data_IF_224863716048
#
_entry.id   IF_224863716048
#
_cell.length_a   1.000
_cell.length_b   1.000
_cell.length_c   1.000
_cell.angle_alpha   90.00
_cell.angle_beta   90.00
_cell.angle_gamma   90.00
#
_symmetry.space_group_name_H-M   'P 1'
#
loop_
_entity.id
_entity.type
_entity.pdbx_description
1 polymer ?
#
# COMPACT_ATOMS: atom_id res chain seq x y z
N UNK A 1 -29.67 26.28 82.01
CA UNK A 1 -29.67 26.90 80.65
C UNK A 1 -28.10 26.46 79.38
N UNK A 2 -28.30 25.31 78.82
CA UNK A 2 -26.46 24.66 78.23
C UNK A 2 -26.88 25.59 77.15
N UNK A 3 -25.77 26.32 76.63
CA UNK A 3 -25.87 26.78 74.72
C UNK A 3 -24.60 25.75 74.49
N UNK A 4 -25.18 24.78 73.39
CA UNK A 4 -24.39 24.07 72.30
C UNK A 4 -23.55 24.83 71.57
N UNK A 5 -22.22 25.16 71.23
CA UNK A 5 -21.66 25.47 69.89
C UNK A 5 -21.35 24.59 69.29
N UNK A 6 -22.27 24.27 68.07
CA UNK A 6 -21.32 23.33 66.87
C UNK A 6 -20.75 24.32 66.16
N UNK A 7 -19.39 23.69 66.07
CA UNK A 7 -18.35 24.04 65.16
C UNK A 7 -18.25 23.09 64.04
N UNK A 8 -18.80 23.98 62.84
CA UNK A 8 -18.91 22.87 60.73
C UNK A 8 -17.07 23.55 60.79
N UNK A 9 -16.67 22.00 60.72
CA UNK A 9 -15.44 21.70 60.51
C UNK A 9 -15.17 21.64 58.68
N UNK A 10 -15.07 22.64 58.00
CA UNK A 10 -15.37 22.51 55.96
C UNK A 10 -14.21 21.80 56.06
N UNK A 11 -14.72 20.58 55.63
CA UNK A 11 -13.07 19.74 54.84
C UNK A 11 -12.90 20.53 53.03
N UNK A 12 -11.81 21.45 52.97
CA UNK A 12 -12.14 21.44 51.43
C UNK A 12 -11.16 20.46 50.88
N UNK A 13 -11.70 19.34 50.40
CA UNK A 13 -11.07 18.44 48.99
C UNK A 13 -10.35 19.41 48.06
N UNK A 14 -8.86 19.29 48.15
CA UNK A 14 -8.15 19.75 46.86
C UNK A 14 -8.80 18.34 45.89
N UNK A 15 -9.47 17.87 44.77
CA UNK A 15 -9.36 17.22 43.74
C UNK A 15 -8.36 17.56 42.98
N UNK A 16 -7.34 16.97 42.87
CA UNK A 16 -6.31 16.46 42.06
C UNK A 16 -6.71 16.29 40.44
N UNK A 17 -7.25 16.56 39.63
CA UNK A 17 -8.15 16.21 38.49
C UNK A 17 -6.27 15.76 37.74
N UNK A 18 -6.17 14.05 38.00
CA UNK A 18 -5.56 13.66 37.18
C UNK A 18 -5.85 13.75 35.83
N UNK A 19 -5.63 15.23 34.86
CA UNK A 19 -5.99 14.45 33.34
C UNK A 19 -5.16 13.34 32.69
N UNK A 20 -5.41 12.08 32.63
CA UNK A 20 -5.12 11.43 31.32
C UNK A 20 -5.29 11.58 30.37
N UNK A 21 -4.09 11.60 30.31
CA UNK A 21 -3.79 12.21 28.89
C UNK A 21 -3.40 10.60 28.44
N UNK A 22 -4.39 10.39 27.33
CA UNK A 22 -5.41 9.17 26.54
C UNK A 22 -4.20 9.34 25.24
N UNK A 23 -2.93 8.52 25.62
CA UNK A 23 -1.90 8.54 24.11
C UNK A 23 -3.09 7.80 23.61
N UNK A 24 -3.01 8.48 22.29
CA UNK A 24 -3.89 7.47 21.16
C UNK A 24 -3.13 6.41 20.76
N UNK A 25 -3.01 5.15 20.50
CA UNK A 25 -2.27 4.35 20.44
C UNK A 25 -2.52 4.63 18.82
N UNK A 26 -1.81 5.28 17.85
CA UNK A 26 -1.62 5.39 16.59
C UNK A 26 -1.59 3.74 16.08
N UNK A 27 -2.70 3.42 15.42
CA UNK A 27 -3.03 2.04 14.98
C UNK A 27 -1.90 1.95 13.35
N UNK A 28 -0.91 1.61 13.74
CA UNK A 28 0.48 1.57 12.35
C UNK A 28 -0.29 0.84 11.46
N UNK A 29 -0.50 1.99 10.24
CA UNK A 29 -0.93 1.16 9.07
C UNK A 29 0.00 0.23 8.48
N UNK A 30 -0.26 -1.24 8.15
CA UNK A 30 0.63 -1.90 7.48
C UNK A 30 0.29 -2.33 6.04
N UNK A 31 1.50 -2.55 5.17
CA UNK A 31 0.63 -3.02 3.97
C UNK A 31 0.51 -4.81 4.29
N UNK A 32 0.07 -5.45 3.10
CA UNK A 32 0.12 -7.03 3.06
C UNK A 32 1.38 -7.41 2.41
N UNK A 33 1.79 -8.16 3.54
CA UNK A 33 3.16 -8.71 3.53
C UNK A 33 3.06 -10.06 3.14
N UNK A 34 1.96 -11.06 3.47
CA UNK A 34 1.52 -12.15 3.65
C UNK A 34 0.09 -12.43 3.72
N UNK A 35 -0.53 -13.28 3.10
CA UNK A 35 -2.28 -13.77 3.16
C UNK A 35 -1.85 -15.64 4.00
N UNK A 36 -2.83 -15.35 5.34
CA UNK A 36 -3.00 -16.55 5.79
C UNK A 36 -3.48 -17.52 5.09
N UNK A 37 -3.19 -18.30 5.15
CA UNK A 37 -3.72 -19.61 4.25
C UNK A 37 -3.42 -21.10 5.06
N UNK A 38 -4.27 -22.12 4.66
CA UNK A 38 -3.72 -23.20 5.02
C UNK A 38 -3.36 -24.64 4.22
N UNK A 39 -3.07 -23.76 3.08
CA UNK A 39 -2.86 -23.95 1.65
C UNK A 39 -1.23 -23.99 1.50
N UNK A 40 -0.18 -25.07 0.72
CA UNK A 40 0.92 -24.58 0.68
C UNK A 40 1.03 -23.98 -1.03
N UNK A 41 0.65 -22.33 -0.76
CA UNK A 41 0.78 -21.82 -1.83
C UNK A 41 1.62 -20.65 -2.14
N UNK A 42 2.34 -19.68 -2.88
CA UNK A 42 3.08 -18.86 -3.14
C UNK A 42 2.12 -17.84 -3.98
N UNK A 43 2.23 -16.27 -3.88
CA UNK A 43 2.30 -15.57 -4.34
C UNK A 43 3.08 -15.04 -5.25
N UNK A 44 3.74 -15.06 -6.55
CA UNK A 44 4.89 -14.04 -7.34
C UNK A 44 4.42 -13.23 -7.89
N UNK A 45 5.00 -12.00 -7.98
CA UNK A 45 4.91 -10.37 -8.03
C UNK A 45 6.07 -9.94 -9.10
N UNK A 46 6.49 -9.25 -10.37
CA UNK A 46 7.02 -8.91 -10.64
C UNK A 46 6.76 -7.18 -10.62
N UNK A 47 8.02 -6.32 -10.59
CA UNK A 47 8.18 -5.32 -10.60
C UNK A 47 9.04 -4.13 -12.03
N UNK A 48 7.50 -3.75 -12.74
CA UNK A 48 8.25 -3.46 -13.72
C UNK A 48 8.50 -2.10 -14.04
N UNK A 49 9.81 -1.22 -13.65
CA UNK A 49 10.16 -0.17 -14.07
C UNK A 49 11.12 0.48 -15.44
N UNK A 50 11.75 -0.68 -15.45
CA UNK A 50 12.55 -0.34 -16.55
C UNK A 50 12.95 -1.32 -17.33
N UNK A 51 13.24 -1.03 -18.68
CA UNK A 51 13.36 -2.02 -19.55
C UNK A 51 11.79 -2.87 -20.23
N UNK A 52 12.17 -3.66 -21.02
CA UNK A 52 10.77 -4.35 -21.14
C UNK A 52 11.93 -6.00 -21.96
N UNK A 53 12.79 -6.16 -22.25
CA UNK A 53 13.58 -7.37 -22.92
C UNK A 53 12.84 -8.52 -22.37
N UNK A 54 12.95 -8.69 -20.99
CA UNK A 54 12.26 -10.28 -20.51
C UNK A 54 10.99 -10.57 -20.47
N UNK A 55 10.18 -9.27 -20.89
CA UNK A 55 8.54 -9.23 -20.71
C UNK A 55 8.02 -10.95 -21.16
N UNK A 56 7.88 -10.94 -22.62
CA UNK A 56 7.75 -11.79 -23.20
C UNK A 56 8.46 -13.33 -22.90
N UNK A 57 9.52 -13.58 -22.61
CA UNK A 57 10.25 -14.54 -22.13
C UNK A 57 9.60 -14.93 -20.75
N UNK A 58 9.77 -14.12 -19.68
CA UNK A 58 8.29 -14.16 -18.49
C UNK A 58 7.28 -14.96 -19.29
N UNK A 59 6.49 -13.78 -19.86
CA UNK A 59 5.01 -14.44 -20.23
C UNK A 59 5.07 -15.60 -20.93
N UNK A 60 6.43 -15.93 -21.56
CA UNK A 60 6.26 -17.61 -21.75
C UNK A 60 6.07 -19.17 -20.66
N UNK A 61 7.22 -18.40 -19.89
CA UNK A 61 7.28 -19.68 -18.85
C UNK A 61 6.39 -19.25 -18.07
N UNK A 62 5.67 -18.34 -17.09
CA UNK A 62 3.94 -18.32 -16.91
C UNK A 62 3.36 -19.16 -17.40
N UNK A 63 3.54 -19.22 -18.85
CA UNK A 63 2.77 -19.69 -19.44
C UNK A 63 2.53 -21.05 -19.66
N UNK A 64 4.05 -21.37 -19.48
CA UNK A 64 4.56 -23.54 -19.73
C UNK A 64 3.88 -23.57 -18.52
N UNK A 65 4.02 -23.10 -17.52
CA UNK A 65 4.00 -23.87 -15.85
C UNK A 65 2.77 -23.16 -15.73
N UNK A 66 1.41 -22.69 -15.92
CA UNK A 66 0.31 -22.10 -15.27
C UNK A 66 0.67 -21.48 -14.70
N UNK A 67 0.91 -20.20 -14.38
CA UNK A 67 1.39 -19.74 -13.17
C UNK A 67 0.74 -18.46 -13.48
N UNK A 68 -0.28 -17.75 -12.89
CA UNK A 68 -0.80 -16.47 -13.06
C UNK A 68 -0.25 -15.79 -11.78
N UNK A 69 0.19 -14.27 -12.03
CA UNK A 69 1.03 -13.47 -11.49
C UNK A 69 0.47 -12.17 -11.06
N UNK A 70 0.87 -10.85 -10.24
CA UNK A 70 0.72 -9.80 -10.76
C UNK A 70 1.92 -8.90 -11.09
N UNK A 71 1.71 -7.94 -11.48
CA UNK A 71 3.12 -7.31 -12.28
C UNK A 71 2.39 -5.80 -11.85
N UNK A 72 3.42 -5.16 -10.60
CA UNK A 72 3.20 -3.66 -10.19
C UNK A 72 4.39 -2.94 -11.21
N UNK A 73 3.38 -2.06 -11.85
CA UNK A 73 4.11 -1.32 -13.04
C UNK A 73 3.85 0.15 -12.85
N UNK A 74 5.15 0.94 -13.21
CA UNK A 74 5.60 2.62 -13.24
C UNK A 74 4.44 2.49 -14.14
N UNK A 75 3.99 4.25 -14.13
CA UNK A 75 3.37 4.43 -15.19
C UNK A 75 4.26 5.31 -16.41
N UNK A 76 5.48 5.73 -15.91
CA UNK A 76 6.50 5.47 -17.04
C UNK A 76 6.94 4.33 -17.68
N UNK A 77 6.70 3.65 -17.63
CA UNK A 77 7.14 1.75 -17.74
C UNK A 77 5.70 1.78 -18.64
N UNK A 78 4.47 2.22 -18.62
CA UNK A 78 2.88 1.61 -18.76
C UNK A 78 2.96 2.49 -20.44
N UNK A 79 3.63 4.09 -19.93
CA UNK A 79 3.37 4.42 -21.55
C UNK A 79 4.49 4.49 -22.35
N UNK A 80 5.90 3.97 -21.98
CA UNK A 80 6.72 3.03 -22.85
C UNK A 80 6.45 2.07 -23.31
N UNK A 81 5.57 1.07 -22.79
CA UNK A 81 5.65 -0.46 -23.59
C UNK A 81 3.93 -0.96 -23.45
N UNK A 82 3.14 -0.05 -24.16
CA UNK A 82 1.87 0.06 -23.83
C UNK A 82 1.11 -1.61 -24.49
N UNK A 83 1.76 -2.31 -25.36
CA UNK A 83 1.58 -3.63 -25.76
C UNK A 83 2.09 -4.57 -24.79
N UNK A 84 3.05 -4.48 -24.03
CA UNK A 84 3.34 -5.67 -23.33
C UNK A 84 2.69 -5.38 -21.75
N UNK A 85 1.72 -4.30 -21.49
CA UNK A 85 0.96 -4.55 -20.35
C UNK A 85 -0.34 -5.00 -20.98
N UNK A 86 -0.71 -4.54 -22.33
CA UNK A 86 -2.07 -5.78 -22.99
C UNK A 86 -1.42 -7.08 -22.86
N UNK A 87 -0.45 -7.38 -23.03
CA UNK A 87 -0.23 -8.57 -23.10
C UNK A 87 0.07 -9.22 -22.05
N UNK A 88 0.30 -9.13 -20.68
CA UNK A 88 0.26 -9.41 -19.90
C UNK A 88 -1.14 -9.13 -19.65
N UNK A 89 -1.96 -8.82 -19.24
CA UNK A 89 -3.68 -8.85 -19.01
C UNK A 89 -3.99 -9.72 -19.96
N UNK A 90 -4.43 -9.89 -21.31
CA UNK A 90 -4.48 -11.40 -22.27
C UNK A 90 -4.02 -12.53 -21.60
N UNK A 91 -3.00 -12.86 -21.20
CA UNK A 91 -2.32 -13.95 -20.48
C UNK A 91 -3.25 -14.00 -19.06
N UNK A 92 -3.52 -13.37 -18.63
CA UNK A 92 -4.45 -13.68 -17.68
C UNK A 92 -3.81 -13.49 -16.27
N UNK A 93 -3.04 -12.10 -16.22
CA UNK A 93 -2.27 -11.58 -15.46
C UNK A 93 -2.73 -10.13 -14.85
N UNK A 94 -2.41 -10.11 -13.17
CA UNK A 94 -3.34 -9.39 -12.53
C UNK A 94 -2.46 -7.88 -13.14
N UNK A 95 -2.70 -6.94 -13.21
CA UNK A 95 -1.73 -5.36 -13.39
C UNK A 95 -2.09 -4.94 -12.23
N UNK A 96 -1.13 -4.14 -11.42
CA UNK A 96 -0.82 -3.70 -10.49
C UNK A 96 0.19 -2.19 -10.53
N UNK A 97 -0.05 -1.31 -9.38
CA UNK A 97 0.41 0.25 -9.28
C UNK A 97 1.59 0.49 -8.75
N UNK A 98 2.94 0.73 -9.82
CA UNK A 98 4.14 0.65 -8.93
C UNK A 98 4.57 2.29 -8.84
N UNK A 99 3.18 3.19 -8.96
CA UNK A 99 3.39 4.95 -8.60
C UNK A 99 3.90 5.27 -10.38
N UNK A 100 3.68 6.15 -10.29
CA UNK A 100 4.05 7.37 -12.24
C UNK A 100 5.56 7.53 -11.93
N UNK A 101 6.42 7.55 -11.01
CA UNK A 101 7.50 8.46 -11.62
C UNK A 101 8.65 7.33 -10.51
N UNK A 102 8.24 6.24 -9.93
CA UNK A 102 8.91 5.43 -8.77
C UNK A 102 9.55 6.18 -7.83
N UNK A 103 9.26 7.16 -7.61
CA UNK A 103 9.78 7.93 -6.04
C UNK A 103 9.36 7.71 -4.87
N UNK A 104 10.38 7.40 -3.99
CA UNK A 104 10.16 7.32 -2.28
C UNK A 104 8.65 8.01 -2.11
N UNK A 105 7.84 7.18 -1.74
CA UNK A 105 6.47 8.16 -1.54
C UNK A 105 6.24 8.38 -0.28
N UNK A 106 7.22 7.97 0.83
CA UNK A 106 7.00 8.63 2.56
C UNK A 106 7.63 10.49 2.52
N UNK A 107 8.01 10.52 0.95
CA UNK A 107 8.77 11.98 1.01
C UNK A 107 7.68 12.64 0.34
N UNK A 108 6.21 12.54 -0.12
CA UNK A 108 5.45 12.89 -0.84
C UNK A 108 4.75 13.91 0.30
N UNK A 109 3.79 14.63 0.10
CA UNK A 109 2.55 14.43 0.45
C UNK A 109 1.02 13.88 0.49
N UNK A 110 -0.05 14.27 1.05
CA UNK A 110 -1.16 13.10 0.53
C UNK A 110 -1.40 12.98 -0.71
N UNK A 111 -1.33 14.92 -1.51
CA UNK A 111 -2.08 14.84 -2.52
C UNK A 111 -0.76 14.50 -3.58
N UNK A 112 0.44 14.42 -3.27
CA UNK A 112 1.45 14.09 -4.28
C UNK A 112 1.48 12.35 -4.38
N UNK A 113 0.81 11.93 -3.24
CA UNK A 113 1.02 9.99 -3.27
C UNK A 113 -0.50 9.92 -3.90
N UNK A 114 -1.44 11.16 -3.61
CA UNK A 114 -2.77 10.01 -3.86
C UNK A 114 -2.54 10.41 -5.69
N UNK A 115 -1.86 11.69 -6.29
CA UNK A 115 -1.47 11.68 -7.97
C UNK A 115 -0.85 10.76 -8.64
N UNK A 116 0.57 10.54 -8.00
CA UNK A 116 1.33 9.29 -8.17
C UNK A 116 0.51 8.09 -8.57
N UNK A 117 -0.30 7.54 -7.90
CA UNK A 117 -1.56 6.25 -7.88
C UNK A 117 -2.43 6.48 -9.59
N UNK A 118 -2.67 7.38 -8.79
CA UNK A 118 -4.37 8.07 -10.31
C UNK A 118 -3.71 8.15 -11.29
N UNK A 119 -2.75 8.73 -11.73
CA UNK A 119 -2.04 8.95 -13.02
C UNK A 119 -1.87 7.94 -13.91
N UNK A 120 -1.51 6.62 -12.80
CA UNK A 120 -0.94 5.31 -13.58
C UNK A 120 -2.49 4.24 -14.19
N UNK A 121 -3.17 4.62 -12.41
CA UNK A 121 -4.39 3.78 -12.71
C UNK A 121 -5.22 4.58 -14.35
N UNK A 122 -5.65 5.84 -13.98
CA UNK A 122 -6.26 6.30 -15.63
C UNK A 122 -5.54 6.02 -16.50
N UNK A 123 -4.07 5.88 -16.96
CA UNK A 123 -3.39 5.21 -18.36
C UNK A 123 -3.92 3.86 -18.22
N UNK A 124 -3.68 2.78 -17.07
CA UNK A 124 -4.13 1.25 -17.71
C UNK A 124 -5.28 1.19 -17.53
N UNK A 125 -6.47 1.92 -17.25
CA UNK A 125 -7.77 2.17 -17.76
C UNK A 125 -7.78 2.63 -18.76
N UNK A 126 -7.18 3.43 -19.63
CA UNK A 126 -7.88 3.83 -20.98
C UNK A 126 -6.96 3.26 -21.62
N UNK A 127 -6.27 2.41 -21.29
CA UNK A 127 -5.44 1.50 -22.46
C UNK A 127 -5.89 -0.11 -22.23
N UNK A 128 -6.58 -0.31 -21.80
CA UNK A 128 -6.69 -2.01 -21.39
C UNK A 128 -8.48 -1.80 -20.51
N UNK A 129 -9.23 -1.05 -20.37
CA UNK A 129 -10.27 -0.82 -19.14
C UNK A 129 -10.10 -1.48 -17.69
N UNK A 130 -8.82 -1.82 -17.44
CA UNK A 130 -8.27 -2.65 -16.55
C UNK A 130 -8.90 -1.80 -15.03
N UNK A 131 -9.71 -1.75 -14.21
CA UNK A 131 -9.70 -1.18 -12.79
C UNK A 131 -8.60 -2.17 -12.01
N UNK A 132 -7.08 -1.15 -11.58
CA UNK A 132 -6.40 -1.71 -10.75
C UNK A 132 -6.63 -1.59 -9.80
N UNK A 133 -6.37 -2.29 -8.33
CA UNK A 133 -6.36 -2.26 -7.04
C UNK A 133 -5.43 -2.61 -6.05
N UNK A 134 -4.52 -3.28 -6.67
CA UNK A 134 -3.22 -3.24 -5.90
C UNK A 134 -2.09 -2.52 -6.02
N UNK A 135 -1.34 -1.86 -5.14
CA UNK A 135 -0.23 -0.65 -5.21
C UNK A 135 1.05 -1.46 -4.32
N UNK A 136 2.30 -1.21 -5.23
CA UNK A 136 3.41 -1.78 -4.53
C UNK A 136 4.13 -0.37 -4.16
N UNK A 137 4.46 0.49 -3.68
CA UNK A 137 5.70 1.46 -2.95
C UNK A 137 6.81 1.08 -3.99
N UNK A 138 7.33 2.06 -4.45
CA UNK A 138 8.80 1.98 -4.61
C UNK A 138 9.67 1.87 -3.37
N UNK A 139 10.98 1.08 -3.91
CA UNK A 139 11.36 0.62 -2.87
C UNK A 139 11.01 -0.06 -1.74
N UNK A 140 10.17 -0.13 -1.73
CA UNK A 140 9.35 -0.49 -0.45
C UNK A 140 9.03 0.77 0.60
N UNK A 141 9.28 1.93 -0.21
CA UNK A 141 9.29 3.11 1.11
C UNK A 141 7.57 3.30 1.43
N UNK A 142 7.11 3.12 2.50
CA UNK A 142 6.22 3.28 3.32
C UNK A 142 6.11 3.89 4.25
N UNK A 143 5.21 4.91 4.92
CA UNK A 143 4.14 5.06 6.51
C UNK A 143 2.84 4.91 6.32
N UNK A 144 2.59 5.54 7.05
CA UNK A 144 1.34 5.36 7.41
C UNK A 144 0.70 6.18 6.76
N UNK A 145 1.08 7.16 5.94
CA UNK A 145 0.24 8.29 5.47
C UNK A 145 0.25 7.50 3.86
N UNK A 146 1.01 7.02 3.42
CA UNK A 146 0.78 6.21 2.23
C UNK A 146 0.48 5.36 2.02
N UNK A 147 0.02 4.43 2.97
CA UNK A 147 -1.03 3.04 3.09
C UNK A 147 -2.34 3.79 3.10
N UNK A 148 -2.46 4.70 3.96
CA UNK A 148 -3.98 5.86 3.86
C UNK A 148 -4.06 6.05 3.20
N UNK A 149 -3.53 6.90 2.04
CA UNK A 149 -3.68 7.42 0.71
C UNK A 149 -4.13 6.62 -0.08
N UNK A 150 -3.04 5.44 -0.34
CA UNK A 150 -3.74 4.27 -1.08
C UNK A 150 -5.16 3.80 -0.66
N UNK A 151 -4.97 3.33 0.24
CA UNK A 151 -6.87 2.90 1.04
C UNK A 151 -7.90 3.72 0.70
N UNK A 152 -7.95 5.67 0.71
CA UNK A 152 -8.66 6.10 0.46
C UNK A 152 -8.87 6.39 -0.93
N UNK A 153 -8.31 5.96 -1.94
CA UNK A 153 -8.28 5.64 -3.48
C UNK A 153 -8.81 4.32 -3.88
N UNK A 154 -8.56 3.16 -3.15
CA UNK A 154 -9.40 2.25 -3.63
C UNK A 154 -8.21 1.25 -3.44
N UNK A 155 -7.20 1.47 -2.95
CA UNK A 155 -6.08 0.27 -3.51
C UNK A 155 -5.72 -0.22 -1.82
N UNK A 156 -5.06 -1.57 -1.84
CA UNK A 156 -4.43 -2.26 -1.22
C UNK A 156 -3.00 -2.42 -1.42
N UNK A 157 -1.84 -1.71 -0.24
CA UNK A 157 -0.84 -1.83 -0.17
C UNK A 157 -0.09 -3.14 0.02
N UNK A 158 0.47 -3.77 -0.98
CA UNK A 158 1.13 -4.96 -0.69
C UNK A 158 3.02 -4.93 -0.60
N UNK A 159 3.20 -5.83 -0.17
CA UNK A 159 4.87 -5.38 -0.11
C UNK A 159 5.22 -7.09 -0.14
N UNK A 160 6.57 -7.74 0.03
CA UNK A 160 6.69 -8.91 -0.35
C UNK A 160 7.36 -9.62 1.44
N UNK A 161 7.43 -10.77 0.94
CA UNK A 161 7.99 -11.51 2.23
C UNK A 161 9.60 -12.07 1.69
N UNK A 162 9.45 -12.25 0.66
CA UNK A 162 10.81 -13.02 0.24
C UNK A 162 11.20 -12.15 -0.92
N UNK A 163 12.44 -11.74 -1.12
CA UNK A 163 12.96 -11.03 -2.51
C UNK A 163 13.77 -11.87 -3.20
N UNK A 164 13.83 -11.69 -4.37
CA UNK A 164 14.55 -12.68 -4.93
C UNK A 164 15.99 -11.67 -5.45
N UNK A 165 16.15 -10.58 -4.91
CA UNK A 165 17.82 -9.91 -5.71
C UNK A 165 17.47 -9.81 -7.12
N UNK A 166 17.16 -10.65 -7.97
CA UNK A 166 17.58 -10.76 -9.83
C UNK A 166 17.70 -9.02 -10.24
N UNK A 167 17.24 -8.35 -9.38
CA UNK A 167 17.33 -6.76 -9.70
C UNK A 167 19.11 -6.30 -9.62
N UNK A 168 20.24 -7.03 -8.68
CA UNK A 168 21.68 -7.14 -8.56
C UNK A 168 22.33 -7.34 -9.51
#
# INVERSE_FOLDING_TARGET
>A
MLSLFILALSCLSLGAGLAATGGSASNKQLPIYCVETDKPQIAISFDAAWGNEDTQEILAILKKHNVHCTFFMTGEWVSNFPEDVKSILEAGHDLGNHSENHKNMSQLSDSEIKEELQIVHEKVKELTGYEMFLFRPPYGDYDDAVVSCAKDIGYYTVQWDVDSLDWK
#
